data_IF_564702699314
#
_entry.id   IF_564702699314
#
_cell.length_a   1.000
_cell.length_b   1.000
_cell.length_c   1.000
_cell.angle_alpha   90.00
_cell.angle_beta   90.00
_cell.angle_gamma   90.00
#
_symmetry.space_group_name_H-M   'P 1'
#
loop_
_entity.id
_entity.type
_entity.pdbx_description
1 polymer ?
#
# COMPACT_ATOMS: atom_id res chain seq x y z
N UNK A 1 20.12 -20.57 -41.46
CA UNK A 1 19.77 -21.44 -40.13
C UNK A 1 19.40 -20.41 -39.66
N UNK A 2 18.22 -19.74 -39.30
CA UNK A 2 17.83 -19.00 -38.21
C UNK A 2 17.60 -18.95 -36.93
N UNK A 3 18.18 -19.59 -35.90
CA UNK A 3 17.41 -19.22 -34.11
C UNK A 3 16.58 -18.25 -34.42
N UNK A 4 15.30 -18.59 -33.87
CA UNK A 4 14.23 -18.25 -33.24
C UNK A 4 14.26 -18.45 -31.40
N UNK A 5 14.48 -17.72 -30.71
CA UNK A 5 14.63 -17.60 -29.80
C UNK A 5 13.20 -17.96 -29.02
N UNK A 6 13.10 -19.02 -28.10
CA UNK A 6 11.41 -18.71 -27.70
C UNK A 6 11.82 -17.65 -26.60
N UNK A 7 10.36 -16.44 -26.63
CA UNK A 7 10.14 -15.93 -25.66
C UNK A 7 9.29 -16.45 -24.43
N UNK A 8 9.41 -16.23 -23.54
CA UNK A 8 8.98 -17.52 -22.34
C UNK A 8 7.44 -17.03 -21.92
N UNK A 9 6.56 -17.33 -22.14
CA UNK A 9 5.67 -17.25 -21.94
C UNK A 9 4.64 -17.42 -20.44
N UNK A 10 5.92 -17.64 -19.45
CA UNK A 10 5.33 -17.60 -17.91
C UNK A 10 5.32 -16.41 -17.48
N UNK A 11 5.98 -15.44 -17.97
CA UNK A 11 6.16 -14.10 -17.17
C UNK A 11 4.91 -12.99 -17.54
N UNK A 12 4.11 -13.28 -18.80
CA UNK A 12 3.23 -12.77 -18.84
C UNK A 12 1.85 -12.67 -17.72
N UNK A 13 1.68 -13.80 -17.38
CA UNK A 13 0.34 -14.87 -16.46
C UNK A 13 0.72 -14.26 -15.25
N UNK A 14 2.11 -14.18 -14.94
CA UNK A 14 2.60 -14.37 -13.15
C UNK A 14 2.00 -12.86 -13.22
N UNK A 15 2.06 -11.46 -13.73
CA UNK A 15 2.17 -10.17 -13.47
C UNK A 15 0.46 -9.68 -13.51
N UNK A 16 -0.27 -10.62 -14.12
CA UNK A 16 -2.01 -9.92 -14.23
C UNK A 16 -2.35 -11.16 -12.76
N UNK A 17 -1.50 -12.23 -12.56
CA UNK A 17 -1.83 -12.90 -10.82
C UNK A 17 -1.57 -11.99 -10.19
N UNK A 18 -0.52 -11.05 -10.26
CA UNK A 18 0.46 -10.17 -9.19
C UNK A 18 -1.10 -9.27 -8.67
N UNK A 19 -1.31 -8.69 -10.24
CA UNK A 19 -2.10 -7.64 -9.80
C UNK A 19 -3.49 -8.14 -9.04
N UNK A 20 -4.18 -9.10 -9.49
CA UNK A 20 -5.22 -9.68 -8.92
C UNK A 20 -5.63 -9.86 -7.26
N UNK A 21 -3.75 -10.24 -7.05
CA UNK A 21 -3.91 -10.50 -5.47
C UNK A 21 -3.64 -9.31 -5.04
N UNK A 22 -3.11 -8.42 -5.27
CA UNK A 22 -2.92 -6.97 -5.06
C UNK A 22 -4.68 -6.13 -4.57
N UNK A 23 -5.37 -6.40 -5.65
CA UNK A 23 -6.40 -5.90 -5.86
C UNK A 23 -7.40 -6.61 -4.44
N UNK A 24 -6.96 -7.89 -4.56
CA UNK A 24 -7.95 -8.89 -3.21
C UNK A 24 -7.33 -8.26 -1.80
N UNK A 25 -5.84 -7.92 -1.75
CA UNK A 25 -5.52 -7.67 -0.68
C UNK A 25 -5.80 -6.33 -0.50
N UNK A 26 -6.34 -5.51 -1.19
CA UNK A 26 -6.85 -4.21 -1.27
C UNK A 26 -8.09 -4.32 -0.05
N UNK A 27 -9.47 -5.13 -1.20
CA UNK A 27 -10.21 -5.40 -0.54
C UNK A 27 -10.65 -6.16 0.62
N UNK A 28 -9.28 -6.77 1.15
CA UNK A 28 -9.54 -7.07 2.28
C UNK A 28 -8.74 -6.09 3.32
N UNK A 29 -7.89 -5.43 3.15
CA UNK A 29 -7.15 -4.22 4.02
C UNK A 29 -8.12 -3.25 4.46
N UNK A 30 -9.16 -2.81 3.37
CA UNK A 30 -10.43 -2.37 3.39
C UNK A 30 -11.68 -2.57 4.16
N UNK A 31 -11.65 -3.89 4.09
CA UNK A 31 -12.41 -4.65 4.49
C UNK A 31 -12.95 -4.52 5.74
N UNK A 32 -11.42 -5.07 6.59
CA UNK A 32 -11.29 -4.87 7.46
C UNK A 32 -11.30 -3.86 8.73
N UNK A 33 -10.92 -2.37 7.98
CA UNK A 33 -10.80 -0.97 8.17
C UNK A 33 -12.26 -0.65 8.60
N UNK A 34 -12.82 -0.99 7.66
CA UNK A 34 -14.37 -0.46 7.47
C UNK A 34 -15.55 -1.16 8.70
N UNK A 35 -15.01 -2.37 9.00
CA UNK A 35 -15.79 -3.28 9.84
C UNK A 35 -15.90 -3.15 11.21
N UNK A 36 -14.04 -2.96 11.48
CA UNK A 36 -13.93 -2.51 13.02
C UNK A 36 -13.30 -1.73 13.81
N UNK A 37 -13.70 -1.21 14.42
CA UNK A 37 -13.35 -0.31 15.44
C UNK A 37 -11.82 -0.36 16.40
N UNK A 38 -11.55 -1.82 16.27
CA UNK A 38 -10.82 -2.61 17.18
C UNK A 38 -9.84 -3.28 16.35
N UNK A 39 -9.86 -3.09 15.39
CA UNK A 39 -8.70 -3.38 14.52
C UNK A 39 -7.50 -2.96 15.24
N UNK A 40 -6.46 -3.19 16.13
CA UNK A 40 -5.05 -3.18 16.75
C UNK A 40 -4.48 -3.60 15.24
N UNK A 41 -3.92 -2.83 14.63
CA UNK A 41 -2.78 -3.44 13.47
C UNK A 41 -1.30 -3.89 14.55
N UNK A 42 -1.68 -5.15 14.68
CA UNK A 42 -0.34 -6.16 14.98
C UNK A 42 0.94 -5.86 14.46
N UNK A 43 0.86 -4.99 13.21
CA UNK A 43 1.67 -4.93 12.47
C UNK A 43 2.59 -4.30 12.90
N UNK A 44 3.80 -4.37 12.74
CA UNK A 44 5.46 -3.24 13.38
C UNK A 44 5.41 -2.51 11.87
N UNK A 45 6.02 -1.26 12.49
CA UNK A 45 5.86 0.12 11.40
C UNK A 45 6.35 -0.61 9.82
N UNK A 46 7.31 -1.25 9.87
CA UNK A 46 7.94 -1.90 9.16
C UNK A 46 7.25 -2.57 7.81
N UNK A 47 6.20 -3.16 8.55
CA UNK A 47 5.26 -4.23 7.69
C UNK A 47 3.89 -3.76 7.50
N UNK A 48 4.28 -2.42 8.55
CA UNK A 48 2.42 -1.84 7.55
C UNK A 48 2.72 -1.10 6.32
N UNK A 49 4.43 -0.32 6.37
CA UNK A 49 4.64 0.70 5.63
C UNK A 49 4.84 0.21 4.11
N UNK A 50 5.45 -1.50 4.07
CA UNK A 50 5.60 -2.23 3.29
C UNK A 50 4.64 -2.97 2.28
N UNK A 51 3.60 -2.79 3.80
CA UNK A 51 1.74 -3.60 2.74
C UNK A 51 1.66 -1.95 2.01
N UNK A 52 1.34 -1.06 2.71
CA UNK A 52 1.51 0.39 2.01
C UNK A 52 2.07 0.86 1.09
N UNK A 53 2.93 0.26 1.06
CA UNK A 53 4.02 0.20 -0.45
C UNK A 53 3.29 -0.01 -1.66
N UNK A 54 3.10 -1.70 -1.12
CA UNK A 54 2.61 -2.67 -2.33
C UNK A 54 1.14 -2.06 -2.76
N UNK A 55 0.55 -1.94 -1.64
CA UNK A 55 -0.93 -1.29 -2.35
C UNK A 55 -1.21 0.23 -2.82
N UNK A 56 -0.22 0.68 -2.74
CA UNK A 56 0.18 2.12 -3.43
C UNK A 56 1.28 1.99 -4.70
N UNK A 57 1.78 0.86 -4.82
CA UNK A 57 2.22 0.77 -6.36
C UNK A 57 1.28 -0.19 -7.18
N UNK A 58 0.14 -0.93 -6.39
CA UNK A 58 -0.84 -1.36 -7.53
C UNK A 58 -2.09 -0.42 -7.20
N UNK A 59 -2.20 1.10 -7.15
CA UNK A 59 -3.02 2.09 -6.94
C UNK A 59 -4.12 2.18 -6.16
N UNK A 60 -3.70 1.57 -5.72
CA UNK A 60 -4.80 1.41 -4.31
C UNK A 60 -4.50 2.39 -2.70
N UNK A 61 -3.94 3.80 -3.77
CA UNK A 61 -3.75 4.55 -2.79
C UNK A 61 -4.69 5.17 -1.37
N UNK A 62 -5.70 4.92 -1.52
CA UNK A 62 -6.62 5.06 -0.37
C UNK A 62 -6.45 3.88 0.60
N UNK A 63 -6.44 2.68 -0.18
CA UNK A 63 -6.41 1.29 0.91
C UNK A 63 -5.69 1.35 1.50
N UNK A 64 -3.76 2.23 1.28
CA UNK A 64 -2.70 2.25 1.47
C UNK A 64 -2.83 3.48 2.98
N UNK A 65 -3.03 5.01 2.76
CA UNK A 65 -3.22 5.40 3.29
C UNK A 65 -4.16 4.85 4.71
N UNK A 66 -5.11 4.72 4.18
CA UNK A 66 -5.82 4.55 5.58
C UNK A 66 -5.04 3.24 6.37
N UNK A 67 -4.72 2.73 6.08
CA UNK A 67 -3.84 1.78 6.92
C UNK A 67 -2.52 2.15 7.50
N UNK A 68 -2.03 3.28 7.22
CA UNK A 68 -1.05 4.31 7.48
C UNK A 68 -1.77 4.78 8.31
N UNK A 69 -2.92 5.16 8.17
CA UNK A 69 -3.64 6.47 9.61
C UNK A 69 -4.32 5.57 10.80
N UNK A 70 -4.59 3.84 10.66
CA UNK A 70 -4.81 3.26 11.31
C UNK A 70 -3.80 2.75 12.07
N UNK A 71 -3.15 2.50 12.03
CA UNK A 71 -1.40 2.24 12.75
C UNK A 71 -1.08 2.83 13.14
N UNK A 72 -1.24 4.62 13.06
CA UNK A 72 -1.04 5.99 13.28
C UNK A 72 -1.88 6.18 15.06
N UNK A 73 -2.79 5.69 14.30
CA UNK A 73 -4.20 5.31 15.67
C UNK A 73 -3.77 4.77 16.71
N UNK A 74 -3.00 3.49 16.13
CA UNK A 74 -3.04 2.17 17.19
C UNK A 74 -1.66 2.13 17.71
N UNK A 75 -0.28 3.25 17.50
CA UNK A 75 0.93 3.40 18.47
C UNK A 75 0.74 4.53 18.73
N UNK A 76 0.94 4.80 20.01
CA UNK A 76 1.19 5.80 20.95
C UNK A 76 2.73 6.40 20.67
N UNK A 77 3.40 5.66 20.02
CA UNK A 77 4.61 5.80 19.89
C UNK A 77 5.46 6.14 19.00
N UNK A 78 5.10 6.31 17.60
CA UNK A 78 5.11 6.45 15.74
C UNK A 78 5.60 7.68 16.15
N UNK A 79 6.01 9.08 16.54
CA UNK A 79 6.24 10.15 16.84
C UNK A 79 7.92 9.81 17.20
N UNK A 80 8.41 9.22 17.97
CA UNK A 80 9.28 8.82 18.83
C UNK A 80 10.81 8.21 17.87
N UNK A 81 10.66 7.94 16.56
CA UNK A 81 11.82 8.01 15.44
C UNK A 81 11.53 8.55 14.56
N UNK A 82 12.37 9.45 14.31
CA UNK A 82 12.27 10.69 13.42
C UNK A 82 11.74 10.30 11.66
N UNK A 83 12.77 9.06 11.40
CA UNK A 83 11.87 8.85 10.12
C UNK A 83 10.55 8.45 9.95
N UNK A 84 10.84 7.37 11.11
CA UNK A 84 9.59 6.69 10.45
C UNK A 84 8.08 7.54 10.88
N UNK A 85 8.40 8.55 11.51
CA UNK A 85 6.97 9.94 11.79
C UNK A 85 7.52 11.32 10.46
N UNK A 86 8.17 10.69 9.61
CA UNK A 86 8.49 11.53 8.55
C UNK A 86 7.64 10.87 7.37
N UNK A 87 7.83 9.08 6.95
CA UNK A 87 6.86 8.74 6.41
C UNK A 87 6.28 8.64 6.74
N UNK A 88 5.32 8.31 8.03
CA UNK A 88 4.13 8.25 8.16
C UNK A 88 3.25 9.52 8.45
N UNK A 89 3.73 10.54 8.22
CA UNK A 89 3.39 11.95 8.14
C UNK A 89 3.08 11.89 6.24
N UNK A 90 4.10 11.28 5.86
CA UNK A 90 3.87 11.76 4.25
C UNK A 90 2.72 10.45 3.40
N UNK A 91 2.44 9.55 4.58
CA UNK A 91 1.02 8.49 4.12
C UNK A 91 -0.45 9.72 4.73
N UNK A 92 -0.42 10.32 5.86
CA UNK A 92 -1.49 10.70 5.95
C UNK A 92 -1.73 11.85 5.79
N UNK A 93 -0.78 12.65 4.89
CA UNK A 93 -1.06 13.88 3.37
C UNK A 93 -1.68 13.07 2.52
N UNK A 94 -1.52 11.69 2.19
CA UNK A 94 -2.71 11.48 1.27
C UNK A 94 -3.79 10.47 1.98
N UNK A 95 -3.85 10.47 2.87
CA UNK A 95 -5.07 10.38 3.65
C UNK A 95 -6.06 11.85 3.56
N UNK A 96 -5.42 12.60 4.02
CA UNK A 96 -6.43 13.82 3.92
C UNK A 96 -6.40 14.52 2.69
N UNK A 97 -5.38 14.37 2.04
CA UNK A 97 -5.73 14.91 0.36
C UNK A 97 -5.56 14.22 -0.80
N UNK A 98 -6.44 13.38 -0.78
CA UNK A 98 -5.97 12.40 -2.12
C UNK A 98 -5.51 12.67 -3.75
N UNK A 99 -6.28 14.50 -3.69
CA UNK A 99 -6.62 15.20 -4.86
C UNK A 99 -5.96 15.94 -5.20
N UNK A 100 -4.21 15.78 -4.54
CA UNK A 100 -3.26 16.97 -4.59
C UNK A 100 -2.13 16.26 -5.45
N UNK A 101 -2.10 14.98 -5.81
CA UNK A 101 -1.10 14.34 -6.45
C UNK A 101 -1.06 14.28 -8.08
N UNK A 102 -2.51 14.35 -8.46
CA UNK A 102 -2.97 14.31 -9.79
C UNK A 102 -2.40 15.06 -10.91
N UNK A 103 -2.25 16.69 -10.39
CA UNK A 103 -1.98 18.09 -10.73
C UNK A 103 -0.32 18.36 -11.36
N UNK A 104 0.33 17.15 -11.30
CA UNK A 104 1.96 17.73 -11.00
C UNK A 104 2.72 17.00 -12.27
N UNK A 105 1.32 16.46 -13.53
CA UNK A 105 2.03 16.08 -14.74
C UNK A 105 1.10 16.60 -15.99
N UNK A 106 1.49 18.20 -15.70
CA UNK A 106 1.45 19.41 -16.61
C UNK A 106 1.94 19.78 -17.26
#
# INVERSE_FOLDING_TARGET
MNTTTPGNPDSIVARDHLEDVVDRLADVVDGLLKGHEEVSCMLEFDQAEALAEVLYAGHHADAAARLMHRWVLTEPDWNDDPEQAATARSWLAISVAPSELDDLDG
#
